data_IF_542901485109
#
_entry.id   IF_542901485109
#
_cell.length_a   1.000
_cell.length_b   1.000
_cell.length_c   1.000
_cell.angle_alpha   90.00
_cell.angle_beta   90.00
_cell.angle_gamma   90.00
#
_symmetry.space_group_name_H-M   'P 1'
#
loop_
_entity.id
_entity.type
_entity.pdbx_description
1 polymer ?
#
# COMPACT_ATOMS: atom_id res chain seq x y z
N UNK A 1 -11.22 5.69 5.49
CA UNK A 1 -11.07 4.51 6.34
C UNK A 1 -9.93 4.48 7.39
N UNK A 2 -10.41 4.32 8.41
CA UNK A 2 -9.04 4.02 9.34
C UNK A 2 -8.20 2.84 10.05
N UNK A 3 -7.10 2.44 10.04
CA UNK A 3 -6.56 1.45 10.27
C UNK A 3 -5.50 1.34 11.83
N UNK A 4 -6.09 0.43 12.63
CA UNK A 4 -5.26 0.52 14.26
C UNK A 4 -5.01 -1.25 14.12
N UNK A 5 -3.35 -0.96 14.74
CA UNK A 5 -3.36 -2.69 15.69
C UNK A 5 -3.95 -3.00 16.57
N UNK A 6 -4.30 -4.17 16.70
CA UNK A 6 -4.87 -4.92 17.83
C UNK A 6 -4.48 -4.44 18.75
N UNK A 7 -4.91 -4.51 20.00
CA UNK A 7 -4.10 -4.52 21.55
C UNK A 7 -3.01 -5.89 21.70
N UNK A 8 -1.76 -5.28 22.21
CA UNK A 8 -0.57 -5.93 22.19
C UNK A 8 -0.15 -6.17 21.56
N UNK A 9 -0.14 -5.43 20.09
CA UNK A 9 0.76 -5.94 19.16
C UNK A 9 1.30 -4.82 18.35
N UNK A 10 0.88 -3.71 19.06
CA UNK A 10 1.24 -1.91 18.18
C UNK A 10 2.60 -2.03 18.20
N UNK A 11 2.55 -1.77 16.84
CA UNK A 11 4.57 -2.03 16.44
C UNK A 11 5.10 -2.70 16.04
N UNK A 12 4.40 -4.07 16.68
CA UNK A 12 5.35 -5.24 16.83
C UNK A 12 5.70 -5.56 15.05
N UNK A 13 6.60 -5.83 14.24
CA UNK A 13 7.13 -6.32 12.86
C UNK A 13 7.36 -7.61 13.26
N UNK A 14 7.03 -8.59 12.44
CA UNK A 14 8.04 -9.48 11.97
C UNK A 14 8.80 -9.19 10.71
N UNK A 15 10.45 -9.61 10.75
CA UNK A 15 10.92 -9.28 9.92
C UNK A 15 11.76 -10.87 9.58
N UNK A 16 11.37 -11.64 8.60
CA UNK A 16 11.60 -12.79 8.32
C UNK A 16 13.19 -12.61 8.26
N UNK A 17 13.98 -13.59 9.00
CA UNK A 17 15.47 -13.86 9.14
C UNK A 17 16.31 -12.86 10.37
N UNK A 18 15.30 -12.15 10.93
CA UNK A 18 15.79 -11.20 11.75
C UNK A 18 14.98 -11.55 12.94
N UNK A 19 13.69 -11.47 13.26
CA UNK A 19 12.60 -12.00 14.16
C UNK A 19 11.79 -11.08 14.48
N UNK A 20 11.02 -10.63 15.53
CA UNK A 20 10.27 -9.76 16.28
C UNK A 20 11.01 -8.10 16.82
N UNK A 21 10.88 -7.41 15.65
CA UNK A 21 11.22 -6.13 15.66
C UNK A 21 9.76 -5.24 16.20
N UNK A 22 10.07 -3.94 17.36
CA UNK A 22 9.09 -3.21 17.71
C UNK A 22 9.60 -1.94 17.48
N UNK A 23 8.66 -1.27 16.89
CA UNK A 23 8.84 -0.06 16.05
C UNK A 23 7.76 1.32 16.64
N UNK A 24 8.11 2.24 16.73
CA UNK A 24 6.86 3.41 16.90
C UNK A 24 5.92 3.23 16.23
N UNK A 25 4.94 3.05 16.50
CA UNK A 25 3.68 3.19 16.22
C UNK A 25 2.34 3.93 16.69
N UNK A 26 1.65 4.84 15.31
CA UNK A 26 0.58 5.39 15.85
C UNK A 26 -0.63 4.36 16.34
N UNK A 27 -1.78 5.55 17.40
CA UNK A 27 -2.82 4.62 17.41
C UNK A 27 -3.62 4.35 16.58
N UNK A 28 -3.13 5.08 15.31
CA UNK A 28 -4.69 4.93 14.16
C UNK A 28 -3.95 5.68 12.78
N UNK A 29 -3.95 4.86 11.67
CA UNK A 29 -3.90 5.68 9.91
C UNK A 29 -4.98 5.88 9.69
N UNK A 30 -4.74 6.61 8.26
CA UNK A 30 -5.84 6.71 7.14
C UNK A 30 -5.08 5.41 6.44
N UNK A 31 -6.08 4.65 5.45
CA UNK A 31 -5.60 3.65 4.16
C UNK A 31 -5.21 4.50 3.42
N UNK A 32 -4.45 4.35 3.09
CA UNK A 32 -3.89 5.31 1.70
C UNK A 32 -4.13 4.35 0.08
N UNK A 33 -3.68 2.97 0.56
CA UNK A 33 -3.51 2.27 -0.42
C UNK A 33 -3.33 1.02 -0.38
N UNK A 34 -3.90 -0.08 -1.06
CA UNK A 34 -3.64 -1.74 -0.92
C UNK A 34 -2.72 -2.36 -1.83
N UNK A 35 -1.89 -3.08 -1.13
CA UNK A 35 -0.99 -3.47 -1.89
C UNK A 35 -1.23 -4.90 -2.17
N UNK A 36 -1.54 -5.53 -3.45
CA UNK A 36 -2.22 -6.57 -3.51
C UNK A 36 -1.13 -7.37 -4.25
N UNK A 37 -0.92 -8.41 -2.81
CA UNK A 37 0.26 -9.61 -3.66
C UNK A 37 0.00 -10.32 -4.40
N UNK A 38 -1.01 -10.73 -4.10
CA UNK A 38 -1.78 -12.00 -5.05
C UNK A 38 -1.68 -12.18 -6.66
N UNK A 39 -1.94 -11.01 -7.16
CA UNK A 39 -2.25 -10.70 -8.31
C UNK A 39 -1.33 -9.66 -9.07
N UNK A 40 -0.73 -9.99 -10.56
CA UNK A 40 0.21 -9.14 -11.14
C UNK A 40 0.22 -7.91 -12.14
N UNK A 41 0.54 -7.07 -12.26
CA UNK A 41 0.41 -5.97 -13.07
C UNK A 41 0.79 -6.15 -14.45
N UNK A 42 -0.26 -6.36 -15.17
CA UNK A 42 -0.04 -6.74 -16.81
C UNK A 42 0.64 -5.43 -18.20
N UNK A 43 0.51 -4.32 -17.55
CA UNK A 43 0.45 -2.86 -18.07
C UNK A 43 1.14 -2.46 -17.67
N UNK A 44 1.94 -1.88 -18.73
CA UNK A 44 3.44 -0.72 -18.49
C UNK A 44 2.89 0.19 -17.39
N UNK A 45 2.00 1.52 -18.05
CA UNK A 45 1.25 2.32 -17.11
C UNK A 45 0.07 1.57 -16.69
N UNK A 46 -0.29 1.73 -15.51
CA UNK A 46 -0.65 0.56 -14.57
C UNK A 46 -2.16 1.60 -14.64
N UNK A 47 -3.50 1.00 -15.25
CA UNK A 47 -4.62 1.98 -15.05
C UNK A 47 -5.08 2.22 -13.60
N UNK A 48 -5.71 2.96 -13.07
CA UNK A 48 -6.11 3.59 -11.80
C UNK A 48 -7.27 2.54 -11.46
N UNK A 49 -6.77 1.68 -10.39
CA UNK A 49 -7.40 0.34 -9.79
C UNK A 49 -8.38 0.53 -8.23
N UNK A 50 -9.29 0.45 -8.05
CA UNK A 50 -9.96 0.23 -6.74
C UNK A 50 -10.57 -0.99 -6.31
N UNK A 51 -10.76 -1.11 -5.17
CA UNK A 51 -11.16 -2.52 -4.60
C UNK A 51 -11.84 -1.07 -3.15
N UNK A 52 -13.21 -2.31 -3.40
CA UNK A 52 -14.72 -1.26 -2.00
C UNK A 52 -13.89 -2.28 -0.86
N UNK A 53 -13.94 -1.61 0.05
CA UNK A 53 -13.86 -2.11 1.88
C UNK A 53 -14.46 -1.43 2.33
N UNK A 54 -15.13 -2.15 3.11
CA UNK A 54 -16.62 -1.38 4.13
C UNK A 54 -16.87 -0.44 3.18
N UNK A 55 -17.27 -0.40 1.86
CA UNK A 55 -18.13 0.44 1.06
C UNK A 55 -17.61 1.64 0.83
N UNK A 56 -16.04 1.65 1.00
CA UNK A 56 -15.44 2.45 0.86
C UNK A 56 -14.64 1.99 -0.38
N UNK A 57 -14.13 3.24 -1.94
CA UNK A 57 -13.39 2.65 -3.31
C UNK A 57 -11.82 3.37 -2.24
N UNK A 58 -11.01 2.22 -2.17
CA UNK A 58 -9.47 2.25 -1.91
C UNK A 58 -8.53 1.72 -2.93
N UNK A 59 -7.66 3.21 -3.16
CA UNK A 59 -6.55 2.26 -4.50
C UNK A 59 -5.95 1.14 -4.00
N UNK A 60 -5.69 0.44 -5.46
CA UNK A 60 -5.41 -1.14 -5.22
C UNK A 60 -4.24 -0.83 -6.31
N UNK A 61 -3.07 -1.40 -6.25
CA UNK A 61 -2.02 -1.62 -7.17
C UNK A 61 -1.85 -3.20 -6.78
N UNK A 62 -1.53 -3.89 -8.30
CA UNK A 62 -1.17 -5.32 -8.18
C UNK A 62 0.44 -5.17 -7.92
N UNK A 63 1.08 -5.76 -7.33
CA UNK A 63 2.38 -6.02 -6.89
C UNK A 63 2.77 -7.15 -7.13
N UNK A 64 1.97 -8.62 -7.48
CA UNK A 64 2.70 -10.01 -7.48
C UNK A 64 4.04 -9.98 -8.43
N UNK A 65 5.34 -10.49 -7.90
CA UNK A 65 6.20 -10.31 -9.21
C UNK A 65 6.84 -9.36 -9.35
N UNK A 66 6.56 -8.02 -8.71
CA UNK A 66 7.20 -6.55 -9.22
C UNK A 66 8.29 -6.46 -8.50
N UNK A 67 9.53 -6.56 -9.31
CA UNK A 67 10.75 -6.05 -8.78
C UNK A 67 10.94 -4.51 -8.10
N UNK A 68 11.52 -4.35 -6.65
CA UNK A 68 11.50 -3.12 -6.37
C UNK A 68 10.53 -3.00 -5.76
N UNK A 69 9.56 -3.54 -5.39
CA UNK A 69 8.19 -3.06 -4.65
C UNK A 69 8.56 -2.32 -3.67
N UNK A 70 9.44 -2.59 -2.42
CA UNK A 70 9.36 -1.76 -1.26
C UNK A 70 10.15 -0.19 -1.37
N UNK A 71 10.79 -0.13 -2.67
CA UNK A 71 11.12 1.23 -3.18
C UNK A 71 9.78 2.06 -3.52
N UNK A 72 9.04 1.29 -4.80
CA UNK A 72 8.29 1.47 -5.25
C UNK A 72 6.95 2.26 -4.13
N UNK A 73 7.05 1.40 -3.33
CA UNK A 73 5.61 1.94 -2.03
C UNK A 73 6.39 3.05 -1.41
N UNK A 74 7.67 3.17 -1.17
CA UNK A 74 8.27 4.13 -0.26
C UNK A 74 7.69 5.36 -1.19
N UNK A 75 7.89 5.68 -2.10
CA UNK A 75 7.75 6.10 -3.15
C UNK A 75 6.64 7.19 -3.29
N UNK A 76 5.64 6.04 -3.36
CA UNK A 76 3.93 6.20 -3.54
C UNK A 76 3.86 6.66 -1.91
N UNK A 77 3.65 6.25 -0.99
CA UNK A 77 3.47 6.89 0.18
C UNK A 77 3.86 8.42 0.29
N UNK A 78 5.13 8.98 -0.06
CA UNK A 78 5.22 10.50 0.03
C UNK A 78 4.84 11.28 -1.26
N UNK A 79 3.76 10.94 -2.19
CA UNK A 79 2.97 11.76 -3.23
C UNK A 79 2.35 11.65 -2.56
N UNK A 80 1.61 13.03 -2.76
CA UNK A 80 0.36 13.41 -2.58
C UNK A 80 -0.90 13.05 -3.70
N UNK A 81 -0.22 13.28 -4.37
CA UNK A 81 -1.29 12.30 -5.49
C UNK A 81 -0.76 10.93 -6.01
N UNK A 82 -2.20 10.41 -6.27
CA UNK A 82 -1.97 8.85 -6.96
C UNK A 82 -1.68 8.37 -8.19
N UNK A 83 -0.58 7.73 -8.39
CA UNK A 83 0.09 8.07 -10.06
C UNK A 83 -1.34 7.02 -10.71
N UNK A 84 -1.11 7.07 -12.18
CA UNK A 84 -2.42 6.56 -12.74
C UNK A 84 -2.40 6.74 -14.27
N UNK A 85 -2.99 6.58 -14.90
CA UNK A 85 -3.64 7.53 -16.65
C UNK A 85 -3.94 8.47 -16.26
N UNK A 86 -4.95 8.66 -15.31
CA UNK A 86 -5.68 9.82 -15.57
C UNK A 86 -4.53 11.32 -14.93
N UNK A 87 -3.56 10.76 -13.99
CA UNK A 87 -2.57 11.66 -13.88
C UNK A 87 -1.38 11.95 -14.97
N UNK A 88 -1.38 11.01 -15.55
CA UNK A 88 -0.59 10.94 -17.02
C UNK A 88 -1.06 11.72 -18.07
N UNK A 89 -1.97 11.05 -18.45
CA UNK A 89 -3.06 11.49 -19.41
C UNK A 89 -3.61 13.54 -19.61
N UNK A 90 -3.55 13.86 -18.31
CA UNK A 90 -3.64 15.34 -18.10
C UNK A 90 -2.84 16.65 -18.78
N UNK A 91 -1.04 15.82 -19.14
CA UNK A 91 -0.20 16.40 -19.32
C UNK A 91 0.14 16.37 -21.22
#
# INVERSE_FOLDING_TARGET
MWLSAPPGIAGLVEMRGFGLVRLAARPRAALKLIADLDHGESERLAPRRQRVLSGIACPVILCKGRPGLAAALTCLMRTEDWPGPEHFAGR
#
